data_IF_611707525226
#
_entry.id   IF_611707525226
#
_cell.length_a   1.000
_cell.length_b   1.000
_cell.length_c   1.000
_cell.angle_alpha   90.00
_cell.angle_beta   90.00
_cell.angle_gamma   90.00
#
_symmetry.space_group_name_H-M   'P 1'
#
loop_
_entity.id
_entity.type
_entity.pdbx_description
1 polymer ?
#
# COMPACT_ATOMS: atom_id res chain seq x y z
N UNK A 1 -1.58 8.23 14.13
CA UNK A 1 -2.89 6.91 13.08
C UNK A 1 -2.00 6.58 11.51
N UNK A 2 -1.27 7.65 10.98
CA UNK A 2 -0.77 7.12 9.74
C UNK A 2 0.44 5.69 10.23
N UNK A 3 1.66 5.87 10.92
CA UNK A 3 1.95 4.65 11.45
C UNK A 3 1.59 3.07 11.23
N UNK A 4 0.45 3.03 12.07
CA UNK A 4 -0.90 1.51 11.90
C UNK A 4 -1.11 1.47 10.73
N UNK A 5 -1.17 2.39 9.55
CA UNK A 5 -2.19 2.10 8.33
C UNK A 5 -1.13 1.54 7.24
N UNK A 6 0.71 2.36 7.94
CA UNK A 6 1.73 2.09 6.87
C UNK A 6 2.13 0.67 6.89
N UNK A 7 1.83 0.09 8.85
CA UNK A 7 2.48 -1.44 9.00
C UNK A 7 1.13 -1.87 7.49
N UNK A 8 -0.44 -2.04 7.94
CA UNK A 8 -1.21 -2.47 7.46
C UNK A 8 -0.49 -2.47 6.09
N UNK A 9 -0.36 -1.74 5.38
CA UNK A 9 -0.19 -1.62 3.79
C UNK A 9 1.29 -2.55 3.56
N UNK A 10 2.16 -2.20 4.19
CA UNK A 10 3.26 -2.98 4.30
C UNK A 10 2.99 -4.41 4.50
N UNK A 11 2.37 -5.24 5.12
CA UNK A 11 1.49 -6.27 4.98
C UNK A 11 0.87 -6.39 4.04
N UNK A 12 0.25 -6.29 3.53
CA UNK A 12 -0.44 -6.55 2.17
C UNK A 12 0.92 -6.73 0.80
N UNK A 13 1.44 -5.55 0.98
CA UNK A 13 2.64 -5.56 -0.02
C UNK A 13 4.00 -6.56 -0.20
N UNK A 14 3.88 -7.15 0.86
CA UNK A 14 5.02 -8.48 1.09
C UNK A 14 4.06 -9.51 0.90
N UNK A 15 2.93 -9.54 1.17
CA UNK A 15 1.54 -10.72 0.56
C UNK A 15 1.82 -10.88 -0.91
N UNK A 16 1.35 -9.87 -1.37
CA UNK A 16 0.72 -9.28 -3.04
C UNK A 16 2.66 -10.09 -3.59
N UNK A 17 3.53 -8.91 -2.84
CA UNK A 17 5.14 -9.28 -3.96
C UNK A 17 5.83 -10.37 -3.57
N UNK A 18 5.28 -11.44 -2.65
CA UNK A 18 5.76 -12.05 -2.09
C UNK A 18 7.46 -11.93 -1.59
N UNK A 19 7.51 -10.89 -0.95
CA UNK A 19 8.70 -10.27 -0.86
C UNK A 19 8.63 -9.70 0.77
N UNK A 20 8.87 -10.94 1.92
CA UNK A 20 8.90 -10.16 3.03
C UNK A 20 9.86 -9.48 4.16
N UNK A 21 10.84 -8.95 3.18
CA UNK A 21 11.84 -8.38 3.63
C UNK A 21 11.78 -6.75 3.10
N UNK A 22 10.23 -6.43 2.20
CA UNK A 22 9.88 -5.33 1.97
C UNK A 22 10.17 -4.49 3.17
N UNK A 23 10.41 -3.23 2.97
CA UNK A 23 10.07 -2.01 4.02
C UNK A 23 9.17 -1.24 3.87
N UNK A 24 8.74 -0.29 4.69
CA UNK A 24 7.44 0.60 4.01
C UNK A 24 7.98 1.94 3.24
N UNK A 25 9.38 2.04 2.97
CA UNK A 25 10.10 3.25 2.02
C UNK A 25 10.16 2.45 0.67
N UNK A 26 10.58 1.20 0.93
CA UNK A 26 10.31 0.47 -0.66
C UNK A 26 9.28 0.55 -1.80
N UNK A 27 9.97 1.25 -2.86
CA UNK A 27 8.78 1.39 -3.72
C UNK A 27 8.11 -0.24 -3.85
N UNK A 28 7.16 0.31 -4.12
CA UNK A 28 6.12 -1.48 -4.59
C UNK A 28 5.98 -1.78 -6.05
N UNK A 29 6.55 -0.90 -7.25
CA UNK A 29 7.17 -1.06 -8.51
C UNK A 29 8.51 -1.76 -8.79
N UNK A 30 9.68 -0.83 -8.21
CA UNK A 30 10.39 -1.31 -8.30
C UNK A 30 11.06 -2.93 -7.56
N UNK A 31 9.68 -3.35 -6.21
CA UNK A 31 9.84 -4.29 -5.69
C UNK A 31 9.35 -5.14 -6.94
N UNK A 32 8.83 -5.02 -7.76
CA UNK A 32 8.30 -5.92 -8.92
C UNK A 32 6.67 -6.23 -8.95
N UNK A 33 5.81 -4.90 -8.32
CA UNK A 33 4.62 -4.53 -8.41
C UNK A 33 4.49 -4.29 -10.28
N UNK A 34 3.14 -5.18 -10.11
CA UNK A 34 2.49 -4.41 -11.74
C UNK A 34 1.06 -4.26 -11.32
N UNK A 35 0.33 -4.06 -12.55
CA UNK A 35 -0.56 -3.00 -12.16
C UNK A 35 -2.22 -4.47 -11.55
N UNK A 36 -1.97 -5.53 -11.91
CA UNK A 36 -2.26 -6.83 -11.59
C UNK A 36 -2.12 -6.74 -9.99
N UNK A 37 -1.09 -7.13 -9.19
CA UNK A 37 -0.32 -6.84 -7.98
C UNK A 37 -0.91 -5.38 -7.79
N UNK A 38 -0.85 -4.48 -7.96
CA UNK A 38 -1.40 -2.96 -7.62
C UNK A 38 -2.97 -3.41 -6.85
N UNK A 39 -3.72 -4.31 -8.16
CA UNK A 39 -5.27 -4.13 -8.11
C UNK A 39 -5.71 -4.92 -6.74
N UNK A 40 -5.08 -6.35 -6.70
CA UNK A 40 -4.72 -7.07 -5.64
C UNK A 40 -4.42 -6.62 -4.34
N UNK A 41 -3.57 -5.89 -4.06
CA UNK A 41 -3.08 -5.18 -3.04
C UNK A 41 -4.27 -4.09 -2.51
N UNK A 42 -5.01 -3.05 -3.56
CA UNK A 42 -5.88 -2.19 -3.34
C UNK A 42 -7.23 -2.49 -2.76
N UNK A 43 -7.33 -3.94 -2.67
CA UNK A 43 -8.40 -4.65 -3.18
C UNK A 43 -8.38 -5.17 -1.40
N UNK A 44 -7.02 -5.46 -0.90
CA UNK A 44 -6.97 -6.52 0.23
C UNK A 44 -6.75 -5.48 0.97
N UNK A 45 -6.13 -4.31 1.15
CA UNK A 45 -6.23 -2.88 1.64
C UNK A 45 -7.70 -2.60 2.15
N UNK A 46 -8.07 -2.41 1.50
CA UNK A 46 -9.66 -2.03 1.74
C UNK A 46 -10.83 -2.71 2.26
N UNK A 47 -10.39 -3.76 2.06
CA UNK A 47 -10.84 -5.24 3.19
C UNK A 47 -10.08 -5.36 4.44
N UNK A 48 -9.10 -4.80 4.54
CA UNK A 48 -8.50 -5.22 6.78
C UNK A 48 -8.90 -3.29 6.89
N UNK A 49 -8.71 -2.61 6.22
CA UNK A 49 -8.62 -1.02 6.59
C UNK A 49 -10.27 -0.39 6.25
N UNK A 50 -11.10 -1.02 5.58
CA UNK A 50 -11.99 -0.27 5.07
C UNK A 50 -11.66 1.17 3.90
N UNK A 51 -10.46 1.34 4.03
CA UNK A 51 -10.41 2.38 2.79
C UNK A 51 -9.80 2.16 1.66
N UNK A 52 -10.93 2.59 0.78
CA UNK A 52 -10.96 2.89 -0.53
C UNK A 52 -9.29 3.39 -1.30
N UNK A 53 -8.37 2.21 -1.51
CA UNK A 53 -7.18 2.64 -1.81
C UNK A 53 -7.21 3.03 -3.99
N UNK A 54 -7.39 4.31 -4.08
CA UNK A 54 -7.44 4.16 -5.68
C UNK A 54 -6.03 3.90 -6.18
N UNK A 55 -5.74 2.42 -7.08
CA UNK A 55 -4.68 2.32 -8.07
C UNK A 55 -3.90 3.95 -8.07
N UNK A 56 -4.38 4.50 -8.74
CA UNK A 56 -3.68 5.80 -8.97
C UNK A 56 -2.97 6.34 -8.01
N UNK A 57 -3.62 6.35 -6.68
CA UNK A 57 -3.01 6.87 -5.75
C UNK A 57 -1.49 5.94 -5.20
N UNK A 58 -1.33 4.67 -5.23
CA UNK A 58 -0.50 3.68 -5.79
C UNK A 58 0.60 4.36 -6.78
N UNK A 59 0.22 4.41 -7.69
CA UNK A 59 1.47 5.31 -8.74
C UNK A 59 1.68 6.73 -8.43
N UNK A 60 1.11 7.30 -7.40
CA UNK A 60 1.83 8.61 -6.83
C UNK A 60 2.71 8.47 -5.95
N UNK A 61 2.19 7.80 -4.88
CA UNK A 61 2.43 7.45 -3.79
C UNK A 61 2.97 5.99 -3.91
N UNK A 62 3.90 5.12 -4.19
CA UNK A 62 4.63 4.01 -4.12
C UNK A 62 4.99 3.30 -3.13
N UNK A 63 5.31 3.51 -1.83
CA UNK A 63 5.55 3.39 -0.80
C UNK A 63 4.49 2.96 0.02
N UNK A 64 4.26 2.11 1.21
CA UNK A 64 3.88 2.55 1.87
C UNK A 64 3.44 3.56 3.31
N UNK A 65 4.35 3.94 3.54
CA UNK A 65 4.53 4.78 4.26
C UNK A 65 3.72 6.51 3.74
N UNK A 66 4.37 6.43 2.55
CA UNK A 66 3.81 7.99 1.78
C UNK A 66 2.01 7.44 1.51
N UNK A 67 1.90 6.28 1.01
CA UNK A 67 0.31 5.84 0.68
C UNK A 67 -0.53 6.25 2.11
N UNK A 68 0.23 5.98 3.10
CA UNK A 68 -0.85 5.94 4.73
C UNK A 68 -0.82 7.36 4.32
N UNK A 69 0.30 7.88 4.57
CA UNK A 69 0.22 9.44 4.96
C UNK A 69 -0.78 10.15 3.78
N UNK A 70 -1.18 9.78 2.24
CA UNK A 70 -1.83 10.21 1.58
C UNK A 70 -3.47 9.87 2.13
N UNK A 71 -3.77 8.79 2.45
CA UNK A 71 -4.94 8.13 3.07
C UNK A 71 -5.39 8.54 4.10
N UNK A 72 -4.49 8.74 4.58
CA UNK A 72 -5.12 9.37 6.11
C UNK A 72 -5.34 10.78 6.29
N UNK A 73 -4.75 11.80 4.99
CA UNK A 73 -5.03 13.16 5.06
C UNK A 73 -6.69 13.01 3.67
N UNK A 74 -7.00 12.10 3.07
CA UNK A 74 -8.04 12.04 2.71
C UNK A 74 -9.38 11.64 3.36
N UNK A 75 -8.89 11.40 4.55
CA UNK A 75 -9.33 10.48 5.37
C UNK A 75 -10.37 11.46 7.08
N UNK A 76 -9.48 12.68 6.88
CA UNK A 76 -9.90 14.20 7.50
C UNK A 76 -10.96 15.14 7.06
#
# INVERSE_FOLDING_TARGET
>A
MTAQLSDQILAVFRVVLKNPSMSAEDDFFESGGDSTAAVDAAAMINQQTGVAVPIAQMFIYPTAEELAEALSSLSA
#
